data_IF_414328057079
#
_entry.id   IF_414328057079
#
_cell.length_a   1.000
_cell.length_b   1.000
_cell.length_c   1.000
_cell.angle_alpha   90.00
_cell.angle_beta   90.00
_cell.angle_gamma   90.00
#
_symmetry.space_group_name_H-M   'P 1'
#
loop_
_entity.id
_entity.type
_entity.pdbx_description
1 polymer ?
#
# COMPACT_ATOMS: atom_id res chain seq x y z
N UNK A 1 -0.08 2.13 -14.97
CA UNK A 1 -1.17 2.30 -13.61
C UNK A 1 -0.98 0.63 -13.14
N UNK A 2 -1.05 0.46 -12.12
CA UNK A 2 -0.75 -0.58 -11.40
C UNK A 2 -2.18 -1.41 -11.16
N UNK A 3 -2.61 -2.39 -11.37
CA UNK A 3 -4.09 -3.09 -11.14
C UNK A 3 -3.28 -4.36 -10.26
N UNK A 4 -4.14 -4.42 -9.06
CA UNK A 4 -4.52 -5.06 -7.75
C UNK A 4 -5.60 -5.84 -8.10
N UNK A 5 -6.65 -5.16 -8.13
CA UNK A 5 -8.14 -5.99 -8.12
C UNK A 5 -8.33 -5.69 -9.86
N UNK A 6 -8.52 -6.74 -10.46
CA UNK A 6 -9.28 -6.60 -11.91
C UNK A 6 -10.86 -6.94 -11.55
N UNK A 7 -11.05 -6.93 -12.74
CA UNK A 7 -12.82 -7.06 -13.34
C UNK A 7 -12.84 -8.34 -13.33
N UNK A 8 -12.06 -9.53 -13.63
CA UNK A 8 -12.37 -10.70 -13.75
C UNK A 8 -11.79 -11.14 -12.02
N UNK A 9 -11.24 -10.68 -11.34
CA UNK A 9 -11.31 -11.38 -10.16
C UNK A 9 -12.35 -11.58 -9.48
N UNK A 10 -12.02 -13.28 -8.68
CA UNK A 10 -13.08 -13.67 -8.26
C UNK A 10 -13.94 -13.27 -6.73
N UNK A 11 -12.90 -12.12 -6.22
CA UNK A 11 -13.25 -11.31 -4.96
C UNK A 11 -14.66 -10.42 -5.67
N UNK A 12 -14.72 -10.29 -7.31
CA UNK A 12 -15.75 -9.66 -7.40
C UNK A 12 -17.09 -10.24 -7.72
N UNK A 13 -17.16 -11.39 -7.74
CA UNK A 13 -18.15 -12.53 -7.66
C UNK A 13 -18.49 -13.76 -6.90
N UNK A 14 -18.08 -13.54 -5.98
CA UNK A 14 -18.35 -13.96 -4.97
C UNK A 14 -19.64 -14.93 -4.74
N UNK A 15 -19.72 -16.52 -4.13
CA UNK A 15 -21.28 -16.90 -4.52
C UNK A 15 -22.31 -16.57 -3.24
N UNK A 16 -23.00 -17.32 -3.98
CA UNK A 16 -24.20 -16.88 -2.61
C UNK A 16 -24.62 -17.49 -1.82
N UNK A 17 -23.67 -18.81 -1.42
CA UNK A 17 -23.73 -19.74 -0.25
C UNK A 17 -23.15 -19.16 0.46
N UNK A 18 -22.04 -18.22 0.31
CA UNK A 18 -21.44 -17.66 1.75
C UNK A 18 -22.47 -17.24 3.09
N UNK A 19 -21.90 -17.49 3.96
CA UNK A 19 -22.51 -16.65 5.02
C UNK A 19 -22.07 -15.82 5.36
N UNK A 20 -22.63 -14.73 5.85
CA UNK A 20 -22.84 -13.37 5.82
C UNK A 20 -21.29 -12.88 6.56
N UNK A 21 -20.81 -13.74 7.66
CA UNK A 21 -19.92 -13.01 8.35
C UNK A 21 -18.58 -13.16 7.15
N UNK A 22 -18.56 -14.39 6.69
CA UNK A 22 -17.64 -14.50 5.32
C UNK A 22 -17.58 -13.39 4.47
N UNK A 23 -18.37 -13.39 3.79
CA UNK A 23 -18.49 -12.73 3.08
C UNK A 23 -18.39 -11.29 3.34
N UNK A 24 -18.86 -10.72 4.24
CA UNK A 24 -17.95 -9.31 4.87
C UNK A 24 -16.95 -9.21 4.48
N UNK A 25 -16.13 -10.25 5.54
CA UNK A 25 -14.60 -10.49 5.43
C UNK A 25 -13.57 -10.52 3.99
N UNK A 26 -14.49 -11.06 2.81
CA UNK A 26 -13.88 -11.06 1.68
C UNK A 26 -14.48 -10.09 0.62
N UNK A 27 -15.25 -9.24 0.97
CA UNK A 27 -15.43 -7.86 0.48
C UNK A 27 -14.76 -6.81 1.06
N UNK A 28 -14.75 -6.75 2.53
CA UNK A 28 -13.54 -5.99 3.30
C UNK A 28 -12.29 -6.11 2.65
N UNK A 29 -11.85 -7.00 2.30
CA UNK A 29 -10.74 -7.59 1.42
C UNK A 29 -10.45 -7.04 -0.12
N UNK A 30 -11.30 -7.57 -0.65
CA UNK A 30 -11.60 -6.74 -1.72
C UNK A 30 -11.14 -4.74 -1.34
N UNK A 31 -12.19 -4.60 -0.78
CA UNK A 31 -12.40 -2.75 -0.81
C UNK A 31 -10.62 -2.84 -0.43
N UNK A 32 -10.23 -2.91 0.53
CA UNK A 32 -9.10 -2.42 1.11
C UNK A 32 -7.52 -2.55 -0.29
N UNK A 33 -7.88 -3.75 -0.80
CA UNK A 33 -6.92 -3.62 -1.97
C UNK A 33 -7.32 -2.98 -2.87
N UNK A 34 -8.63 -2.57 -3.31
CA UNK A 34 -9.06 -1.48 -4.33
C UNK A 34 -8.58 -0.07 -3.25
N UNK A 35 -8.03 0.24 -2.49
CA UNK A 35 -7.77 1.50 -1.66
C UNK A 35 -6.96 1.58 -1.73
N UNK A 36 -5.72 0.63 -1.56
CA UNK A 36 -4.29 0.04 -1.81
C UNK A 36 -3.73 0.61 -3.17
N UNK A 37 -4.78 0.13 -4.11
CA UNK A 37 -4.12 0.30 -5.78
C UNK A 37 -4.87 1.76 -6.13
N UNK A 38 -5.76 2.48 -5.74
CA UNK A 38 -5.91 3.86 -5.58
C UNK A 38 -4.89 4.49 -5.15
N UNK A 39 -4.64 4.75 -3.99
CA UNK A 39 -3.29 5.30 -3.34
C UNK A 39 -1.98 4.95 -3.77
N UNK A 40 -1.75 3.68 -4.77
CA UNK A 40 -0.87 3.66 -5.01
C UNK A 40 -0.57 4.09 -7.01
N UNK A 41 -2.18 4.45 -7.83
CA UNK A 41 -1.97 4.97 -8.85
C UNK A 41 -1.95 5.99 -8.77
N UNK A 42 -2.58 7.13 -7.04
CA UNK A 42 -2.49 8.40 -7.11
C UNK A 42 -1.26 9.10 -6.95
N UNK A 43 -0.10 8.15 -5.83
CA UNK A 43 1.19 8.43 -5.56
C UNK A 43 1.69 8.37 -7.43
N UNK A 44 1.87 7.26 -8.02
CA UNK A 44 3.19 7.36 -8.91
C UNK A 44 2.05 8.72 -10.51
N UNK A 45 1.17 9.07 -9.88
CA UNK A 45 1.00 10.16 -10.90
C UNK A 45 0.76 11.40 -10.70
N UNK A 46 1.20 11.71 -9.07
CA UNK A 46 1.62 13.03 -8.41
C UNK A 46 2.83 12.85 -8.17
N UNK A 47 3.71 12.18 -8.02
CA UNK A 47 5.10 11.92 -8.42
C UNK A 47 5.71 12.81 -9.73
N UNK A 48 4.93 12.01 -10.74
CA UNK A 48 5.43 12.71 -11.96
C UNK A 48 4.76 14.01 -11.96
N UNK A 49 4.29 14.79 -11.49
CA UNK A 49 3.69 16.00 -11.93
C UNK A 49 4.36 17.10 -10.79
N UNK A 50 5.57 16.46 -9.72
CA UNK A 50 5.95 17.74 -8.57
C UNK A 50 6.80 18.32 -8.93
N UNK A 51 7.13 17.72 -10.16
CA UNK A 51 8.16 19.05 -11.08
C UNK A 51 7.86 20.45 -11.42
N UNK A 52 6.66 19.44 -12.01
CA UNK A 52 6.33 20.83 -12.81
C UNK A 52 5.29 21.24 -12.36
N UNK A 53 5.15 21.38 -11.16
CA UNK A 53 3.92 21.48 -10.43
C UNK A 53 3.96 22.94 -9.75
N UNK A 54 3.41 24.26 -10.09
CA UNK A 54 3.23 25.79 -9.15
C UNK A 54 2.67 24.97 -7.72
N UNK A 55 2.11 24.17 -7.36
CA UNK A 55 1.66 23.61 -5.85
C UNK A 55 2.57 22.35 -5.44
N UNK A 56 3.89 22.41 -6.05
CA UNK A 56 5.05 21.38 -5.38
C UNK A 56 4.31 20.86 -3.95
N UNK A 57 4.78 21.50 -2.61
CA UNK A 57 4.71 21.73 -1.25
C UNK A 57 3.51 20.73 -0.71
N UNK A 58 2.03 21.01 -1.45
CA UNK A 58 0.80 20.49 -1.19
C UNK A 58 0.84 19.16 -1.44
N UNK A 59 1.41 18.74 -3.14
CA UNK A 59 1.45 17.29 -3.77
C UNK A 59 2.68 16.84 -3.07
N UNK A 60 3.36 17.64 -2.75
CA UNK A 60 4.80 16.26 -1.72
C UNK A 60 4.00 16.43 -0.18
N UNK A 61 3.16 16.66 0.62
CA UNK A 61 2.40 16.61 1.89
C UNK A 61 1.14 15.40 0.94
N UNK A 62 0.61 15.44 -0.06
CA UNK A 62 -0.02 14.27 -0.14
C UNK A 62 0.23 12.93 -0.62
N UNK A 63 1.47 12.83 -0.80
CA UNK A 63 2.47 11.88 -1.52
C UNK A 63 2.76 11.02 -0.16
N UNK A 64 3.12 12.02 1.01
CA UNK A 64 3.40 11.47 2.28
C UNK A 64 2.13 10.50 2.71
N UNK A 65 1.00 11.36 2.71
CA UNK A 65 -0.60 10.83 2.76
C UNK A 65 -0.92 9.12 1.85
N UNK A 66 -0.70 9.06 0.91
CA UNK A 66 -0.82 8.06 0.15
C UNK A 66 0.39 6.68 0.72
N UNK A 67 1.67 6.79 0.74
CA UNK A 67 2.27 5.67 1.52
C UNK A 67 2.27 5.65 2.53
N UNK A 68 1.91 6.05 3.78
CA UNK A 68 1.57 6.22 4.79
C UNK A 68 0.73 5.56 4.88
N UNK A 69 -0.56 5.80 4.06
CA UNK A 69 -2.34 5.16 3.86
C UNK A 69 -1.94 3.76 3.17
N UNK A 70 -1.24 3.55 2.36
CA UNK A 70 -0.68 2.09 2.08
C UNK A 70 -0.32 1.05 3.07
N UNK A 71 0.80 1.86 3.74
CA UNK A 71 1.17 1.32 4.86
C UNK A 71 0.33 0.70 5.80
N UNK A 72 -0.92 1.76 6.45
CA UNK A 72 -1.79 1.27 7.00
C UNK A 72 -3.02 0.27 6.56
N UNK A 73 -3.33 0.61 5.51
CA UNK A 73 -3.99 -0.51 5.10
C UNK A 73 -3.26 -1.63 4.96
N UNK A 74 -2.45 -2.04 4.76
CA UNK A 74 -1.84 -3.35 4.69
C UNK A 74 -1.66 -3.98 5.86
N UNK A 75 -1.32 -3.52 6.70
CA UNK A 75 -1.95 -4.00 8.22
C UNK A 75 -3.08 -4.49 8.45
N UNK A 76 -3.73 -3.37 8.53
CA UNK A 76 -5.37 -3.68 8.06
C UNK A 76 -5.34 -5.31 7.27
N UNK A 77 -5.08 -5.10 6.21
CA UNK A 77 -5.81 -6.17 5.29
C UNK A 77 -5.18 -7.61 5.77
N UNK A 78 -3.94 -7.53 6.44
CA UNK A 78 -3.46 -8.66 7.20
C UNK A 78 -4.56 -9.25 8.33
N UNK A 79 -4.64 -8.29 9.01
CA UNK A 79 -5.72 -8.58 10.53
C UNK A 79 -7.04 -8.75 9.65
N UNK A 80 -7.78 -8.28 8.80
CA UNK A 80 -9.00 -8.91 8.25
C UNK A 80 -8.73 -10.52 7.75
N UNK A 81 -7.85 -10.61 6.81
CA UNK A 81 -7.42 -11.75 6.26
C UNK A 81 -6.91 -12.83 7.39
N UNK A 82 -6.26 -13.04 8.57
CA UNK A 82 -6.65 -13.36 9.51
C UNK A 82 -8.20 -13.74 10.69
N UNK A 83 -8.68 -13.28 10.10
CA UNK A 83 -10.46 -13.70 10.34
C UNK A 83 -10.75 -15.01 10.08
N UNK A 84 -10.47 -15.32 8.59
CA UNK A 84 -10.91 -16.23 7.68
C UNK A 84 -9.50 -17.22 7.94
N UNK A 85 -10.69 -18.99 8.46
CA UNK A 85 -9.42 -20.38 8.79
C UNK A 85 -8.51 -20.46 7.80
N UNK A 86 -7.05 -20.40 8.54
CA UNK A 86 -6.22 -21.01 7.46
C UNK A 86 -5.67 -22.78 8.42
N UNK A 87 -5.07 -23.32 7.30
CA UNK A 87 -4.40 -24.41 7.71
C UNK A 87 -2.90 -24.36 7.62
N UNK A 88 -2.47 -22.95 7.07
CA UNK A 88 -1.05 -22.86 6.58
C UNK A 88 -0.68 -21.96 7.50
N UNK A 89 -1.38 -21.31 8.99
CA UNK A 89 -1.21 -20.46 9.65
C UNK A 89 -0.79 -19.46 9.20
N UNK A 90 -1.40 -18.83 7.79
CA UNK A 90 -1.36 -17.68 7.26
C UNK A 90 -0.05 -16.96 7.08
N UNK A 91 0.97 -18.08 6.45
CA UNK A 91 2.16 -18.10 5.66
C UNK A 91 2.29 -17.26 4.46
N UNK A 92 0.93 -17.14 3.51
CA UNK A 92 1.33 -16.04 2.39
C UNK A 92 0.95 -14.64 3.10
N UNK A 93 1.10 -14.41 4.60
CA UNK A 93 1.16 -12.99 4.46
C UNK A 93 2.38 -12.49 5.09
N UNK A 94 3.42 -13.28 5.42
CA UNK A 94 4.93 -13.04 5.62
C UNK A 94 5.70 -12.10 4.72
N UNK A 95 5.45 -11.94 3.83
CA UNK A 95 6.20 -11.18 2.74
C UNK A 95 5.23 -9.61 2.99
N UNK A 96 4.44 -9.61 4.01
CA UNK A 96 3.68 -8.14 3.82
C UNK A 96 4.00 -7.93 5.17
N UNK A 97 4.02 -8.56 6.23
CA UNK A 97 4.37 -8.71 7.77
C UNK A 97 5.37 -7.17 7.97
N UNK A 98 6.11 -6.95 6.87
CA UNK A 98 7.26 -5.89 7.14
C UNK A 98 6.91 -4.78 7.23
N UNK A 99 5.27 -4.14 6.71
CA UNK A 99 4.96 -3.10 7.12
C UNK A 99 4.24 -2.73 8.81
N UNK A 100 4.41 -3.93 9.47
CA UNK A 100 3.87 -3.59 11.00
C UNK A 100 5.06 -2.77 11.41
N UNK A 101 6.00 -2.75 11.38
CA UNK A 101 6.98 -2.17 11.85
C UNK A 101 7.23 -0.55 11.67
N UNK A 102 7.02 -0.29 10.42
CA UNK A 102 7.12 0.71 9.72
C UNK A 102 5.03 1.29 10.40
N UNK A 103 4.02 0.64 10.38
CA UNK A 103 3.03 1.43 11.03
C UNK A 103 3.03 1.53 12.54
N UNK A 104 4.27 1.08 13.33
CA UNK A 104 4.27 1.67 14.54
C UNK A 104 5.29 2.35 14.66
N UNK A 105 6.21 2.57 13.45
CA UNK A 105 6.59 3.95 13.60
C UNK A 105 5.54 5.21 13.60
N UNK A 106 4.82 5.07 12.11
CA UNK A 106 4.10 6.09 12.93
C UNK A 106 2.82 6.35 13.27
N UNK A 107 2.53 5.15 14.51
CA UNK A 107 1.58 5.35 15.16
C UNK A 107 1.93 6.24 16.65
N UNK A 108 3.36 6.11 17.03
CA UNK A 108 4.44 6.35 18.05
C UNK A 108 5.29 7.57 17.36
N UNK A 109 4.70 8.68 16.89
CA UNK A 109 5.59 9.23 16.05
C UNK A 109 6.09 10.82 16.92
N UNK A 110 4.85 10.84 17.97
CA UNK A 110 5.49 11.62 18.75
C UNK A 110 6.61 11.02 20.12
N UNK A 111 6.76 9.92 20.47
CA UNK A 111 7.89 9.56 21.23
C UNK A 111 8.87 9.91 20.03
N UNK A 112 8.78 8.78 19.03
CA UNK A 112 9.70 9.59 18.30
C UNK A 112 10.67 10.45 18.15
N UNK A 113 10.34 11.46 18.36
CA UNK A 113 10.11 12.75 18.49
C UNK A 113 11.89 13.21 19.35
N UNK A 114 11.28 12.71 20.72
CA UNK A 114 12.06 12.61 21.59
C UNK A 114 13.51 11.40 22.01
N UNK A 115 12.88 10.45 20.91
CA UNK A 115 13.81 9.59 21.21
C UNK A 115 15.13 9.49 20.18
N UNK A 116 14.66 9.88 19.17
CA UNK A 116 15.42 10.20 17.88
C UNK A 116 15.70 11.15 16.71
N UNK A 117 14.65 11.91 16.60
CA UNK A 117 13.87 12.62 15.43
C UNK A 117 14.71 14.04 15.84
N UNK A 118 14.99 14.59 16.65
CA UNK A 118 15.94 15.94 17.46
C UNK A 118 17.25 15.45 17.52
N UNK A 119 17.74 14.32 18.02
CA UNK A 119 19.03 14.12 18.17
C UNK A 119 19.86 13.79 16.98
N UNK A 120 19.34 13.03 16.08
CA UNK A 120 19.53 12.79 14.75
C UNK A 120 19.19 13.56 13.96
N UNK A 121 18.71 14.82 14.13
CA UNK A 121 18.21 15.52 12.72
C UNK A 121 17.45 14.51 12.06
N UNK A 122 16.46 13.70 11.67
CA UNK A 122 15.62 13.11 11.33
C UNK A 122 14.57 13.38 10.83
N UNK A 123 13.68 13.37 9.14
CA UNK A 123 12.54 13.56 9.13
C UNK A 123 11.95 13.22 9.79
N UNK A 124 10.17 13.80 10.34
CA UNK A 124 9.58 13.48 10.75
C UNK A 124 8.61 12.59 9.96
N UNK A 125 7.70 12.82 8.91
CA UNK A 125 6.89 11.54 8.68
C UNK A 125 8.31 10.65 7.35
N UNK A 126 9.49 10.99 7.56
CA UNK A 126 9.94 10.31 6.66
C UNK A 126 10.83 10.95 5.61
N UNK A 127 11.24 9.84 4.60
CA UNK A 127 11.79 10.54 3.27
C UNK A 127 11.22 9.74 2.21
N UNK A 128 10.43 10.51 1.13
CA UNK A 128 10.32 9.96 -0.26
C UNK A 128 10.37 9.65 -1.33
N UNK A 129 11.95 8.80 -1.45
CA UNK A 129 12.78 8.88 -2.93
C UNK A 129 12.54 7.86 -3.78
N UNK A 130 12.42 8.16 -5.48
CA UNK A 130 12.23 7.87 -6.76
C UNK A 130 13.13 7.70 -7.67
N UNK A 131 12.87 7.05 -8.62
CA UNK A 131 14.08 7.01 -9.70
C UNK A 131 13.55 6.46 -10.90
N UNK A 132 13.91 7.22 -11.70
CA UNK A 132 13.39 7.65 -13.23
C UNK A 132 14.85 7.88 -14.17
N UNK A 133 14.41 7.04 -15.39
CA UNK A 133 15.86 7.33 -16.56
C UNK A 133 15.15 8.44 -17.36
N UNK A 134 16.15 9.76 -17.44
CA UNK A 134 16.25 10.87 -17.94
C UNK A 134 17.20 11.66 -18.65
N UNK A 135 17.06 11.80 -19.49
CA UNK A 135 18.44 11.82 -21.11
C UNK A 135 19.54 10.89 -20.79
N UNK A 136 19.19 9.43 -20.65
CA UNK A 136 20.56 8.29 -20.33
C UNK A 136 20.93 8.24 -19.37
N UNK A 137 19.96 9.16 -18.30
CA UNK A 137 20.92 8.88 -16.65
C UNK A 137 19.87 8.69 -16.03
N UNK A 138 20.34 7.80 -14.98
CA UNK A 138 19.31 7.66 -13.59
C UNK A 138 19.27 8.87 -13.06
N UNK A 139 18.29 9.64 -12.35
CA UNK A 139 18.09 10.60 -11.88
C UNK A 139 17.20 10.22 -10.40
N UNK A 140 17.93 10.63 -9.01
CA UNK A 140 17.43 9.96 -8.28
C UNK A 140 16.90 11.14 -7.54
N UNK A 141 15.24 11.72 -7.31
CA UNK A 141 14.57 12.33 -6.62
C UNK A 141 14.20 12.04 -5.24
N UNK A 142 13.81 13.56 -3.92
CA UNK A 142 13.48 12.86 -3.16
C UNK A 142 12.70 14.13 -2.15
N UNK A 143 11.34 13.61 -1.74
CA UNK A 143 10.89 14.72 -0.87
C UNK A 143 11.14 14.42 0.98
N UNK A 144 11.26 15.66 1.08
CA UNK A 144 11.83 15.38 3.21
C UNK A 144 10.62 15.65 3.74
N UNK A 145 10.32 15.10 4.57
CA UNK A 145 8.74 15.33 5.84
C UNK A 145 9.36 16.44 6.92
N UNK A 146 9.79 17.39 6.93
CA UNK A 146 10.52 18.47 7.76
C UNK A 146 11.41 19.31 8.05
N UNK A 147 12.75 19.31 9.32
CA UNK A 147 13.96 20.22 8.64
C UNK A 147 14.71 18.73 9.24
N UNK A 148 15.59 18.57 8.17
CA UNK A 148 17.19 18.17 8.74
C UNK A 148 18.44 19.21 7.77
N UNK A 149 19.52 19.25 8.87
CA UNK A 149 21.10 20.26 8.50
C UNK A 149 21.63 19.00 8.49
N UNK A 150 21.93 18.14 7.25
CA UNK A 150 22.68 17.06 7.16
C UNK A 150 21.99 15.63 6.72
N UNK A 151 21.49 15.73 4.93
CA UNK A 151 20.82 14.57 5.40
C UNK A 151 21.63 12.99 5.13
N UNK A 152 21.66 12.24 5.93
CA UNK A 152 22.49 10.90 6.16
C UNK A 152 21.28 9.49 5.56
N UNK A 153 20.97 9.75 4.25
CA UNK A 153 20.14 9.00 3.85
C UNK A 153 20.74 8.01 2.67
N UNK A 154 20.95 6.55 3.33
CA UNK A 154 21.96 5.59 2.38
C UNK A 154 20.98 5.43 1.03
N UNK A 155 20.74 5.71 -0.09
CA UNK A 155 20.47 5.52 -1.05
C UNK A 155 20.92 4.03 -1.46
N UNK A 156 19.70 2.99 -2.16
CA UNK A 156 19.69 1.80 -2.22
C UNK A 156 19.51 2.28 -4.23
N UNK A 157 20.38 2.74 -4.70
CA UNK A 157 19.97 2.19 -6.49
C UNK A 157 19.44 1.32 -7.26
N UNK A 158 18.90 1.36 -7.88
CA UNK A 158 18.10 0.48 -9.39
C UNK A 158 19.37 0.15 -9.34
N UNK A 159 18.79 -1.11 -10.45
CA UNK A 159 20.11 -2.18 -11.26
C UNK A 159 19.44 -1.16 -12.65
N UNK A 160 20.76 -0.31 -13.17
CA UNK A 160 20.84 0.65 -14.09
C UNK A 160 19.83 -0.57 -15.61
N UNK A 161 20.13 -1.38 -15.93
CA UNK A 161 19.92 -2.65 -16.43
C UNK A 161 18.46 -3.21 -16.60
N UNK A 162 17.29 -2.88 -15.19
CA UNK A 162 15.80 -2.52 -15.39
C UNK A 162 15.25 -1.06 -14.73
N UNK A 163 16.11 -0.17 -15.51
CA UNK A 163 15.41 1.51 -15.09
C UNK A 163 14.76 1.81 -16.67
N UNK A 164 13.78 2.25 -16.57
CA UNK A 164 12.54 2.97 -17.61
C UNK A 164 12.48 4.09 -17.32
N UNK A 165 11.95 5.24 -18.27
CA UNK A 165 11.50 6.57 -18.00
C UNK A 165 10.09 6.95 -17.36
N UNK A 166 10.05 5.79 -17.02
CA UNK A 166 8.75 5.78 -15.77
C UNK A 166 9.17 5.79 -14.70
N UNK A 167 8.49 6.08 -13.50
CA UNK A 167 9.11 5.65 -11.81
C UNK A 167 9.25 4.30 -11.80
N UNK A 168 10.43 4.20 -11.36
CA UNK A 168 10.69 2.56 -11.31
C UNK A 168 10.64 2.39 -9.61
N UNK A 169 11.26 2.94 -9.11
CA UNK A 169 10.74 2.42 -7.46
C UNK A 169 10.42 3.06 -6.53
N UNK A 170 9.33 3.56 -5.51
CA UNK A 170 9.33 4.32 -4.84
C UNK A 170 9.60 3.82 -3.22
N UNK A 171 10.88 4.36 -2.51
CA UNK A 171 11.23 4.11 -1.91
C UNK A 171 10.76 5.17 -0.55
N UNK A 172 10.08 4.86 0.53
CA UNK A 172 10.07 5.54 2.15
C UNK A 172 11.00 4.79 2.62
N UNK A 173 11.78 5.94 3.69
CA UNK A 173 13.16 5.97 4.39
C UNK A 173 12.29 6.56 5.58
N UNK A 174 12.34 6.04 6.94
CA UNK A 174 11.39 6.15 8.02
C UNK A 174 12.44 5.82 8.96
N UNK A 175 11.84 6.17 10.60
CA UNK A 175 13.00 6.09 11.91
C UNK A 175 11.85 4.85 12.47
N UNK A 176 12.57 4.23 13.34
CA UNK A 176 12.24 3.11 14.20
C UNK A 176 13.24 3.39 15.24
N UNK A 177 12.73 3.66 16.52
CA UNK A 177 14.03 4.18 17.43
C UNK A 177 15.33 5.06 17.26
N UNK A 178 16.30 4.12 17.02
CA UNK A 178 17.72 4.62 16.89
C UNK A 178 17.92 4.24 15.22
N UNK A 179 17.07 3.33 14.49
CA UNK A 179 17.32 2.85 13.49
C UNK A 179 16.69 3.33 12.25
N UNK A 180 17.74 3.55 11.18
CA UNK A 180 16.79 4.48 10.27
C UNK A 180 16.24 3.22 9.18
N UNK A 181 15.00 2.84 8.63
CA UNK A 181 14.30 1.94 8.31
C UNK A 181 13.82 2.40 6.95
N UNK A 182 14.16 1.37 5.47
CA UNK A 182 13.17 1.42 4.75
C UNK A 182 12.43 0.69 4.39
N UNK A 183 11.54 1.12 3.06
CA UNK A 183 10.54 0.30 2.79
C UNK A 183 10.90 0.51 1.09
N UNK A 184 10.49 -0.49 0.40
CA UNK A 184 10.56 -0.39 -1.12
C UNK A 184 8.85 -0.19 -1.32
N UNK A 185 7.48 0.56 -1.52
CA UNK A 185 6.26 0.74 -1.82
C UNK A 185 6.05 -0.29 -3.28
N UNK A 186 7.29 -0.04 -3.96
CA UNK A 186 6.94 -0.74 -4.94
C UNK A 186 6.47 -2.40 -5.34
N UNK A 187 8.02 -2.22 -4.51
CA UNK A 187 7.73 -4.11 -3.80
C UNK A 187 6.90 -4.63 -3.16
N UNK A 188 6.51 -3.79 -1.94
CA UNK A 188 5.01 -4.31 -1.21
C UNK A 188 3.97 -4.61 -2.04
N UNK A 189 4.13 -3.23 -3.27
CA UNK A 189 2.83 -3.60 -4.07
C UNK A 189 3.24 -4.76 -5.15
N UNK A 190 4.32 -5.31 -5.07
CA UNK A 190 4.35 -6.91 -6.27
C UNK A 190 3.59 -7.36 -5.17
N UNK A 191 4.10 -7.67 -3.60
CA UNK A 191 3.85 -8.70 -2.87
C UNK A 191 2.19 -8.46 -2.68
N UNK A 192 1.64 -7.74 -2.31
CA UNK A 192 0.31 -7.69 -2.25
C UNK A 192 -0.39 -8.08 -3.36
N UNK A 193 0.02 -8.26 -4.61
CA UNK A 193 -0.17 -8.98 -6.09
C UNK A 193 -0.83 -10.51 -5.74
N UNK A 194 0.89 -10.80 -5.53
CA UNK A 194 1.23 -11.81 -5.24
C UNK A 194 0.10 -12.52 -4.08
N UNK A 195 -0.07 -12.16 -2.97
CA UNK A 195 -1.39 -12.47 -2.02
C UNK A 195 -2.41 -12.65 -2.52
N UNK A 196 -3.28 -11.52 -3.11
CA UNK A 196 -3.96 -11.59 -3.84
C UNK A 196 -4.28 -12.75 -4.59
N UNK A 197 -2.89 -12.76 -5.75
CA UNK A 197 -3.54 -14.07 -6.79
C UNK A 197 -3.24 -15.81 -6.29
N UNK A 198 -2.55 -15.90 -5.22
CA UNK A 198 -2.83 -16.75 -4.49
C UNK A 198 -3.61 -17.21 -3.70
N UNK A 199 -4.21 -16.39 -3.42
CA UNK A 199 -5.24 -16.15 -2.54
C UNK A 199 -6.82 -16.67 -3.74
N UNK A 200 -6.66 -15.79 -4.50
CA UNK A 200 -7.86 -15.92 -5.47
C UNK A 200 -7.98 -17.54 -6.14
N UNK A 201 -6.93 -17.98 -6.29
CA UNK A 201 -6.78 -19.50 -6.66
C UNK A 201 -7.09 -20.33 -5.79
N UNK A 202 -6.71 -20.01 -4.18
CA UNK A 202 -7.18 -20.68 -3.52
C UNK A 202 -8.71 -20.69 -3.24
N UNK A 203 -9.48 -19.55 -3.49
CA UNK A 203 -10.99 -18.95 -3.04
C UNK A 203 -11.65 -20.00 -4.00
N UNK A 204 -11.13 -19.78 -5.57
CA UNK A 204 -12.24 -20.77 -7.36
C UNK A 204 -11.67 -21.94 -6.15
N UNK A 205 -10.59 -22.44 -6.09
CA UNK A 205 -10.48 -24.18 -5.87
C UNK A 205 -11.84 -24.26 -4.88
N UNK A 206 -11.41 -23.90 -3.44
CA UNK A 206 -12.75 -23.70 -2.40
C UNK A 206 -14.05 -23.51 -3.19
N UNK A 207 -14.49 -22.95 -3.89
CA UNK A 207 -15.77 -22.90 -4.78
C UNK A 207 -16.03 -23.94 -5.71
N UNK A 208 -15.19 -24.54 -6.28
CA UNK A 208 -15.45 -25.47 -7.18
C UNK A 208 -15.63 -26.34 -5.89
N UNK A 209 -15.12 -26.72 -5.56
CA UNK A 209 -15.02 -28.00 -4.72
C UNK A 209 -16.21 -28.48 -3.50
N UNK A 210 -17.00 -27.46 -3.27
CA UNK A 210 -18.08 -27.11 -2.88
C UNK A 210 -19.20 -27.16 -3.91
N UNK A 211 -19.08 -26.88 -5.15
CA UNK A 211 -20.00 -26.68 -6.10
C UNK A 211 -21.06 -25.27 -6.27
N UNK A 212 -20.47 -24.27 -5.52
CA UNK A 212 -21.32 -23.38 -5.62
C UNK A 212 -20.65 -22.24 -6.79
N UNK A 213 -21.60 -22.00 -7.30
CA UNK A 213 -22.14 -20.94 -8.26
C UNK A 213 -21.29 -19.48 -7.40
N UNK A 214 -20.33 -18.66 -8.32
CA UNK A 214 -20.14 -17.50 -8.61
C UNK A 214 -21.31 -16.79 -9.09
N UNK A 215 -21.79 -16.01 -7.86
CA UNK A 215 -22.48 -14.35 -8.56
C UNK A 215 -22.03 -13.02 -9.00
N UNK A 216 -22.49 -12.69 -10.01
CA UNK A 216 -21.98 -11.29 -9.92
C UNK A 216 -22.67 -10.25 -8.88
N UNK A 217 -21.85 -9.91 -8.14
CA UNK A 217 -22.84 -9.13 -6.79
C UNK A 217 -22.38 -7.39 -7.05
N UNK A 218 -22.44 -7.34 -8.45
CA UNK A 218 -22.41 -5.59 -8.57
C UNK A 218 -23.47 -4.93 -7.90
N UNK A 219 -24.56 -5.53 -8.00
CA UNK A 219 -25.83 -4.75 -6.91
C UNK A 219 -25.80 -4.65 -6.45
N UNK A 220 -25.02 -5.33 -5.27
CA UNK A 220 -24.61 -5.28 -3.77
C UNK A 220 -23.97 -4.41 -3.24
N UNK A 221 -22.76 -4.25 -4.11
CA UNK A 221 -21.54 -3.70 -3.90
C UNK A 221 -21.40 -2.34 -4.00
N UNK A 222 -20.18 -1.99 -3.06
CA UNK A 222 -20.18 -0.51 -3.31
C UNK A 222 -21.11 0.40 -3.12
N UNK A 223 -22.38 0.04 -2.17
CA UNK A 223 -23.37 0.87 -1.77
C UNK A 223 -23.37 2.23 -1.63
N UNK A 224 -23.96 3.69 -2.08
CA UNK A 224 -24.05 4.64 -2.03
C UNK A 224 -25.66 4.63 -1.54
N UNK A 225 -25.92 4.97 -0.12
CA UNK A 225 -27.42 4.66 0.21
C UNK A 225 -27.30 6.38 0.32
N UNK A 226 -28.58 6.88 -0.55
CA UNK A 226 -29.32 8.05 -0.25
C UNK A 226 -30.20 7.76 1.41
N UNK A 227 -30.35 8.35 2.57
CA UNK A 227 -30.95 7.89 3.48
C UNK A 227 -32.02 9.29 2.84
N UNK A 228 -33.51 9.12 3.25
CA UNK A 228 -34.48 10.23 3.19
C UNK A 228 -34.44 10.38 4.82
N UNK A 229 -34.41 11.79 5.03
CA UNK A 229 -34.16 12.40 6.61
C UNK A 229 -36.14 12.43 6.59
N UNK A 230 -36.59 11.66 7.66
CA UNK A 230 -37.78 12.49 8.22
C UNK A 230 -37.91 13.58 8.50
N UNK A 231 -38.86 14.16 8.24
CA UNK A 231 -39.54 16.19 8.39
C UNK A 231 -39.75 15.64 10.02
#
# INVERSE_FOLDING_TARGET
MTIIIDENSVLNRLPVELDGYTLLILDSIRITLQMIQNDFNSIEKLLNKIEDSSNRQNESIKAFGYVWGIIDKTSRLIKIYKKLPSKSNYKILDNLKIVDKFRNTFQHLDERIDESLLKNRLPFYGTISWFKLEDNEIKTKMIVSGITYGIKVDFIYPNVNNCSENINDIMLHAVDKKEYINLNISDLIKNIIAFKNENEIHLTESFKDNNWKCCDWTARKDIFITLQSDK
#
